data_IF_191384050598
#
_entry.id   IF_191384050598
#
_cell.length_a   1.000
_cell.length_b   1.000
_cell.length_c   1.000
_cell.angle_alpha   90.00
_cell.angle_beta   90.00
_cell.angle_gamma   90.00
#
_symmetry.space_group_name_H-M   'P 1'
#
loop_
_entity.id
_entity.type
_entity.pdbx_description
1 polymer ?
#
# COMPACT_ATOMS: atom_id res chain seq x y z
N UNK A 1 64.49 -42.34 10.01
CA UNK A 1 63.23 -41.78 9.03
C UNK A 1 62.20 -41.73 9.40
N UNK A 2 62.05 -41.09 10.43
CA UNK A 2 60.36 -41.01 10.66
C UNK A 2 59.56 -40.31 9.64
N UNK A 3 58.31 -41.18 9.25
CA UNK A 3 57.60 -40.47 8.33
C UNK A 3 56.51 -40.11 9.55
N UNK A 4 56.26 -38.84 8.23
CA UNK A 4 55.45 -38.22 8.81
C UNK A 4 54.15 -37.82 8.20
N UNK A 5 52.74 -37.94 9.04
CA UNK A 5 51.45 -37.24 8.88
C UNK A 5 50.51 -37.60 7.94
N UNK A 6 49.56 -38.31 7.78
CA UNK A 6 48.14 -37.72 7.93
C UNK A 6 47.03 -38.03 9.08
N UNK A 7 46.75 -37.66 9.98
CA UNK A 7 45.59 -37.55 10.99
C UNK A 7 44.57 -36.97 9.96
N UNK A 8 43.29 -37.90 9.66
CA UNK A 8 42.01 -37.57 9.12
C UNK A 8 41.17 -37.21 9.56
N UNK A 9 41.47 -36.15 10.65
CA UNK A 9 40.50 -35.61 11.48
C UNK A 9 40.03 -34.53 10.68
N UNK A 10 39.10 -34.09 10.82
CA UNK A 10 38.11 -32.40 10.47
C UNK A 10 37.36 -33.07 8.81
N UNK A 11 36.23 -33.67 9.48
CA UNK A 11 35.22 -33.41 8.84
C UNK A 11 33.85 -34.03 9.67
N UNK A 12 33.92 -32.51 10.84
CA UNK A 12 32.52 -32.53 11.40
C UNK A 12 31.76 -31.31 10.76
N UNK A 13 30.98 -31.34 10.17
CA UNK A 13 30.12 -30.39 9.97
C UNK A 13 29.77 -29.39 11.18
N UNK A 14 30.39 -28.21 11.20
CA UNK A 14 29.98 -27.13 11.84
C UNK A 14 28.83 -26.94 12.01
N UNK A 15 28.18 -27.26 13.10
CA UNK A 15 26.93 -27.05 13.57
C UNK A 15 26.30 -25.51 13.48
N UNK A 16 27.46 -24.87 13.34
CA UNK A 16 27.18 -22.92 13.18
C UNK A 16 26.79 -22.79 11.58
N UNK A 17 27.07 -23.28 10.68
CA UNK A 17 26.72 -23.44 9.56
C UNK A 17 25.44 -23.53 9.08
N UNK A 18 25.02 -24.33 9.43
CA UNK A 18 23.22 -25.18 9.32
C UNK A 18 22.37 -24.12 10.02
N UNK A 19 22.58 -23.31 10.69
CA UNK A 19 22.12 -22.00 11.76
C UNK A 19 21.85 -21.15 10.65
N UNK A 20 23.14 -20.58 10.13
CA UNK A 20 22.81 -19.76 9.36
C UNK A 20 22.24 -19.84 8.07
N UNK A 21 22.38 -21.10 7.64
CA UNK A 21 21.33 -20.88 6.28
C UNK A 21 20.12 -21.27 6.59
N UNK A 22 19.87 -21.80 8.05
CA UNK A 22 18.35 -21.72 9.02
C UNK A 22 17.65 -20.34 9.04
N UNK A 23 18.54 -19.53 9.24
CA UNK A 23 18.17 -18.19 9.86
C UNK A 23 18.03 -17.56 8.33
N UNK A 24 19.01 -17.34 7.76
CA UNK A 24 18.79 -16.97 6.35
C UNK A 24 17.27 -16.98 5.44
N UNK A 25 17.08 -18.66 5.28
CA UNK A 25 15.73 -19.24 4.44
C UNK A 25 14.57 -18.70 5.28
N UNK A 26 14.83 -18.73 6.54
CA UNK A 26 13.58 -17.72 7.41
C UNK A 26 13.32 -15.86 7.17
N UNK A 27 14.46 -15.30 7.21
CA UNK A 27 14.64 -13.96 6.82
C UNK A 27 14.12 -13.54 5.05
N UNK A 28 14.52 -14.98 4.57
CA UNK A 28 13.93 -14.50 2.91
C UNK A 28 12.50 -14.48 2.79
N UNK A 29 11.97 -15.69 3.44
CA UNK A 29 10.88 -16.05 3.49
C UNK A 29 9.81 -15.00 3.83
N UNK A 30 10.27 -14.32 5.32
CA UNK A 30 9.67 -13.29 5.64
C UNK A 30 9.87 -11.86 4.93
N UNK A 31 11.09 -11.78 4.10
CA UNK A 31 10.98 -10.70 2.92
C UNK A 31 10.24 -11.11 1.65
N UNK A 32 9.81 -12.10 1.55
CA UNK A 32 8.80 -12.56 0.32
C UNK A 32 7.25 -12.37 1.09
N UNK A 33 7.10 -12.72 1.91
CA UNK A 33 5.87 -12.52 2.46
C UNK A 33 5.79 -11.13 2.52
N UNK A 34 6.17 -10.25 3.02
CA UNK A 34 6.03 -8.78 2.74
C UNK A 34 5.71 -8.13 1.53
N UNK A 35 6.37 -8.74 0.17
CA UNK A 35 6.36 -8.10 -0.85
C UNK A 35 5.38 -8.74 -1.95
N UNK A 36 4.17 -9.39 -1.46
CA UNK A 36 3.09 -9.73 -1.98
C UNK A 36 1.93 -9.05 -1.87
N UNK A 37 2.12 -7.81 -1.42
CA UNK A 37 1.04 -6.76 -0.93
C UNK A 37 0.81 -5.75 -2.55
N UNK A 38 -0.30 -6.32 -3.13
CA UNK A 38 0.04 -4.86 -4.59
C UNK A 38 -1.20 -3.81 -3.66
N UNK A 39 -0.39 -2.63 -3.53
CA UNK A 39 -0.63 -1.34 -2.90
C UNK A 39 -2.03 -1.31 -2.98
N UNK A 40 -2.92 -1.22 -2.14
CA UNK A 40 -4.42 -1.04 -2.66
C UNK A 40 -4.99 -0.18 -3.10
N UNK A 41 -3.89 1.06 -3.20
CA UNK A 41 -4.02 2.26 -4.41
C UNK A 41 -4.17 1.20 -6.00
N UNK A 42 -3.75 0.46 -6.42
CA UNK A 42 -2.94 -0.19 -7.46
C UNK A 42 -4.30 -1.04 -7.60
N UNK A 43 -5.08 -1.75 -6.71
CA UNK A 43 -6.12 -2.52 -6.62
C UNK A 43 -7.99 -2.37 -6.80
N UNK A 44 -7.85 -1.03 -5.90
CA UNK A 44 -8.75 -0.59 -5.56
C UNK A 44 -8.89 1.19 -6.18
N UNK A 45 -7.69 1.77 -6.38
CA UNK A 45 -7.94 3.08 -6.76
C UNK A 45 -8.58 3.14 -7.94
N UNK A 46 -9.70 4.10 -8.07
CA UNK A 46 -10.32 4.58 -9.15
C UNK A 46 -10.97 5.86 -9.72
N UNK A 47 -10.39 6.26 -11.36
CA UNK A 47 -10.87 7.66 -11.29
C UNK A 47 -12.38 7.99 -10.97
N UNK A 48 -12.57 9.15 -10.98
CA UNK A 48 -13.72 9.90 -10.82
C UNK A 48 -14.80 9.73 -11.63
N UNK A 49 -14.47 9.15 -12.80
CA UNK A 49 -15.68 8.90 -14.08
C UNK A 49 -15.80 7.24 -13.95
N UNK A 50 -14.92 6.03 -13.52
CA UNK A 50 -15.03 5.17 -13.21
C UNK A 50 -15.76 4.58 -11.97
N UNK A 51 -15.71 5.83 -11.22
CA UNK A 51 -16.53 5.33 -9.81
C UNK A 51 -17.83 5.72 -10.38
N UNK A 52 -17.90 7.19 -10.57
CA UNK A 52 -19.18 7.62 -11.59
C UNK A 52 -20.06 6.55 -12.10
N UNK A 53 -19.47 5.73 -13.09
CA UNK A 53 -19.98 4.53 -13.58
C UNK A 53 -20.36 3.61 -12.36
N UNK A 54 -19.01 2.83 -11.92
CA UNK A 54 -19.86 2.03 -10.74
C UNK A 54 -20.68 2.36 -10.02
N UNK A 55 -21.01 3.66 -9.41
CA UNK A 55 -21.96 3.96 -8.37
C UNK A 55 -23.26 3.82 -9.17
N UNK A 56 -23.45 4.62 -10.71
CA UNK A 56 -24.65 4.46 -10.97
C UNK A 56 -25.24 2.81 -11.28
N UNK A 57 -24.37 1.85 -11.28
CA UNK A 57 -24.66 0.29 -11.44
C UNK A 57 -25.49 0.07 -10.66
N UNK A 58 -25.19 0.49 -8.92
CA UNK A 58 -25.91 0.68 -7.53
C UNK A 58 -27.12 1.20 -7.40
N UNK A 59 -27.41 2.21 -9.08
CA UNK A 59 -28.45 3.09 -8.76
C UNK A 59 -28.12 4.63 -8.40
N UNK A 60 -27.32 4.89 -7.96
CA UNK A 60 -26.88 6.38 -7.69
C UNK A 60 -25.88 6.63 -8.28
N UNK A 61 -26.82 7.72 -9.11
CA UNK A 61 -26.36 8.88 -9.90
C UNK A 61 -25.67 10.01 -9.47
N UNK A 62 -23.90 9.84 -9.43
CA UNK A 62 -23.08 11.00 -9.66
C UNK A 62 -21.93 11.42 -10.24
N UNK A 63 -22.56 12.36 -10.47
CA UNK A 63 -21.59 13.24 -11.56
C UNK A 63 -19.70 12.85 -11.53
N UNK A 64 -19.41 13.27 -12.20
CA UNK A 64 -17.40 12.93 -12.17
C UNK A 64 -17.34 14.12 -11.05
N UNK A 65 -18.05 15.12 -12.08
CA UNK A 65 -17.58 16.72 -11.51
C UNK A 65 -18.28 16.88 -9.74
N UNK A 66 -19.12 16.41 -9.65
CA UNK A 66 -19.16 16.72 -8.18
C UNK A 66 -18.25 15.62 -7.46
N UNK A 67 -17.78 14.39 -7.71
CA UNK A 67 -16.74 13.52 -7.10
C UNK A 67 -15.51 14.78 -6.74
N UNK A 68 -15.08 14.96 -8.53
CA UNK A 68 -13.65 15.64 -8.21
C UNK A 68 -13.93 17.08 -7.37
N UNK A 69 -14.87 17.70 -6.77
CA UNK A 69 -15.79 18.66 -6.03
C UNK A 69 -16.05 18.11 -5.11
N UNK A 70 -16.19 17.12 -4.35
CA UNK A 70 -16.45 16.40 -3.29
C UNK A 70 -14.80 16.44 -2.47
N UNK A 71 -14.13 15.43 -3.43
CA UNK A 71 -12.96 15.20 -3.26
C UNK A 71 -11.82 16.24 -2.65
N UNK A 72 -11.87 17.33 -3.50
CA UNK A 72 -10.64 18.52 -3.61
C UNK A 72 -11.40 19.23 -2.21
N UNK A 73 -12.95 19.30 -2.07
CA UNK A 73 -12.92 19.82 -0.73
C UNK A 73 -12.38 19.18 0.58
N UNK A 74 -12.85 17.72 0.48
CA UNK A 74 -12.50 17.11 1.91
C UNK A 74 -10.80 16.74 1.56
N UNK A 75 -10.28 17.12 1.05
CA UNK A 75 -8.95 16.47 0.76
C UNK A 75 -8.57 15.03 0.79
N UNK A 76 -9.78 13.92 0.50
CA UNK A 76 -9.63 12.79 0.78
C UNK A 76 -9.70 12.45 -0.86
N UNK A 77 -8.13 12.12 -1.65
CA UNK A 77 -8.05 11.80 -2.76
C UNK A 77 -6.46 11.14 -2.87
N UNK A 78 -6.04 10.59 -3.42
CA UNK A 78 -4.05 10.59 -4.11
C UNK A 78 -4.47 11.38 -5.58
N UNK A 79 -3.46 12.03 -5.93
CA UNK A 79 -3.21 12.63 -6.85
C UNK A 79 -1.78 11.76 -7.57
N UNK A 80 -1.85 11.56 -8.83
CA UNK A 80 -0.75 10.87 -9.48
C UNK A 80 -0.40 11.95 -11.11
N UNK A 81 0.41 13.14 -10.98
CA UNK A 81 0.37 13.96 -11.81
C UNK A 81 -1.01 14.47 -11.78
N UNK A 82 -1.60 14.63 -13.19
CA UNK A 82 -2.54 15.16 -13.60
C UNK A 82 -3.92 14.21 -13.09
N UNK A 83 -3.62 12.80 -13.09
CA UNK A 83 -4.65 12.00 -12.42
C UNK A 83 -5.00 12.23 -10.71
N UNK A 84 -6.40 11.95 -10.60
CA UNK A 84 -7.16 11.66 -9.16
C UNK A 84 -7.64 10.68 -9.41
N UNK A 85 -7.06 9.36 -8.31
CA UNK A 85 -7.95 8.43 -7.75
C UNK A 85 -7.93 8.29 -6.57
N UNK A 86 -9.54 7.66 -6.51
CA UNK A 86 -10.23 7.79 -4.88
C UNK A 86 -10.16 6.11 -4.77
N UNK A 87 -10.04 5.63 -3.38
CA UNK A 87 -10.01 4.71 -2.92
C UNK A 87 -12.19 4.69 -2.24
N UNK A 88 -12.33 3.59 -2.04
CA UNK A 88 -13.81 2.92 -1.74
C UNK A 88 -13.54 3.71 -0.78
N UNK A 89 -12.64 3.64 0.63
CA UNK A 89 -12.92 4.44 2.09
C UNK A 89 -12.51 5.84 1.65
N UNK A 90 -12.19 6.57 0.86
CA UNK A 90 -12.96 7.95 0.29
C UNK A 90 -13.98 8.11 -0.25
N UNK A 91 -14.81 7.22 -0.96
CA UNK A 91 -16.02 8.15 -1.55
C UNK A 91 -16.98 7.81 -0.40
N UNK A 92 -16.46 6.66 0.52
CA UNK A 92 -17.49 6.66 1.98
C UNK A 92 -17.45 7.82 2.40
N UNK A 93 -16.12 8.62 2.76
CA UNK A 93 -15.73 9.98 3.28
C UNK A 93 -16.47 11.36 2.42
N UNK A 94 -17.00 10.82 1.06
CA UNK A 94 -17.50 11.59 0.67
C UNK A 94 -19.15 11.79 1.19
N UNK A 95 -19.71 10.75 1.45
CA UNK A 95 -21.05 9.99 1.55
C UNK A 95 -21.71 10.37 3.18
N UNK A 96 -20.93 10.17 3.94
CA UNK A 96 -20.93 10.60 4.86
C UNK A 96 -21.04 11.71 5.48
N UNK A 97 -22.51 12.23 6.21
CA UNK A 97 -22.83 13.56 6.03
C UNK A 97 -22.33 13.99 7.24
N UNK A 98 -20.95 14.47 8.06
CA UNK A 98 -20.53 15.05 8.92
C UNK A 98 -19.37 15.71 9.38
N UNK A 99 -18.35 15.84 8.01
CA UNK A 99 -16.98 16.28 8.28
C UNK A 99 -16.63 17.09 6.96
N UNK A 100 -17.28 17.89 6.23
CA UNK A 100 -16.93 19.06 5.65
C UNK A 100 -16.47 19.79 6.69
N UNK A 101 -14.24 19.86 6.27
CA UNK A 101 -13.86 20.58 7.05
C UNK A 101 -13.87 21.76 6.65
N UNK A 102 -14.97 22.50 7.87
CA UNK A 102 -15.07 24.26 8.01
C UNK A 102 -13.79 24.69 8.08
N UNK A 103 -13.18 25.73 6.68
CA UNK A 103 -11.98 25.95 5.88
C UNK A 103 -11.53 27.05 7.40
N UNK A 104 -11.14 26.31 8.41
CA UNK A 104 -10.47 27.60 9.01
C UNK A 104 -8.56 27.89 8.94
N UNK A 105 -8.83 28.26 7.15
CA UNK A 105 -7.91 29.61 6.62
C UNK A 105 -8.23 30.29 5.88
N UNK A 106 -9.13 30.91 6.18
CA UNK A 106 -9.46 32.29 5.73
C UNK A 106 -9.38 33.29 6.46
N UNK A 107 -8.12 34.23 5.58
CA UNK A 107 -7.91 35.38 6.77
C UNK A 107 -9.43 36.68 5.96
N UNK A 108 -9.69 36.91 7.30
CA UNK A 108 -11.05 38.32 7.27
C UNK A 108 -9.89 39.19 7.29
N UNK A 109 -9.98 39.85 5.78
CA UNK A 109 -9.62 41.04 5.22
C UNK A 109 -10.75 42.12 5.55
N UNK A 110 -10.27 42.92 6.56
CA UNK A 110 -11.14 44.31 7.10
C UNK A 110 -10.21 45.34 7.69
#
# INVERSE_FOLDING_TARGET
MPNQSYSSDFLHPDKTHLVCKAKLRLIAKSYMERRKTVPELLTHGRTPEEWSQTLAGHGVHVSPRLIRSKARETGNYRQLGHLMLLLPSHIEALIEPGIAKENLNRPLGG
#
